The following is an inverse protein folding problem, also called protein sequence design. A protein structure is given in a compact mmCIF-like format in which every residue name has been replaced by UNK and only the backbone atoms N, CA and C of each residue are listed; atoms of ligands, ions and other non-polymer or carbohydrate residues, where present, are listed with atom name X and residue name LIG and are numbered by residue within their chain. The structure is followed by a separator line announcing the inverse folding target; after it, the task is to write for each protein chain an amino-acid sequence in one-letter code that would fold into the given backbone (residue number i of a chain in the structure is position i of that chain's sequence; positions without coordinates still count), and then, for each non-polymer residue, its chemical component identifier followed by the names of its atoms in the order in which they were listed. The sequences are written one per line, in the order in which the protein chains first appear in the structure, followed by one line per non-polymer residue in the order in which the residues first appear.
data_IF_893424677804
#
_entry.id   IF_893424677804
#
_cell.length_a   1.000
_cell.length_b   1.000
_cell.length_c   1.000
_cell.angle_alpha   90.00
_cell.angle_beta   90.00
_cell.angle_gamma   90.00
#
_symmetry.space_group_name_H-M   'P 1'
#
loop_
_entity.id
_entity.type
_entity.pdbx_description
1 polymer ?
#
# COMPACT_ATOMS: atom_id res chain seq x y z
N UNK A 1 -28.19 -5.44 24.01
CA UNK A 1 -28.52 -4.06 25.10
C UNK A 1 -27.38 -3.20 25.26
N UNK A 2 -26.10 -4.06 25.88
CA UNK A 2 -25.24 -3.29 26.39
C UNK A 2 -24.73 -2.59 25.16
N UNK A 3 -24.21 -3.77 24.41
CA UNK A 3 -22.92 -3.76 23.23
C UNK A 3 -23.76 -2.60 22.33
N UNK A 4 -25.21 -2.29 22.36
CA UNK A 4 -25.73 -1.37 21.70
C UNK A 4 -25.35 0.06 21.69
N UNK A 5 -26.11 0.03 23.16
CA UNK A 5 -25.86 1.46 24.18
C UNK A 5 -24.35 1.65 24.44
N UNK A 6 -23.14 0.69 24.26
CA UNK A 6 -22.00 1.60 23.75
C UNK A 6 -21.93 1.97 22.41
N UNK A 7 -21.95 1.80 21.39
CA UNK A 7 -22.19 2.02 20.31
C UNK A 7 -22.85 3.30 20.17
N UNK A 8 -24.36 3.48 20.54
CA UNK A 8 -25.00 4.38 20.58
C UNK A 8 -24.36 5.69 21.36
N UNK A 9 -24.25 5.51 22.46
CA UNK A 9 -24.47 6.47 23.60
C UNK A 9 -22.73 7.14 23.54
N UNK A 10 -21.75 6.36 22.98
CA UNK A 10 -20.13 6.15 22.87
C UNK A 10 -20.13 7.10 21.30
N UNK A 11 -21.06 7.40 20.18
CA UNK A 11 -21.00 7.43 18.90
C UNK A 11 -19.42 6.72 18.40
N UNK A 12 -19.40 5.49 18.32
CA UNK A 12 -18.90 4.38 17.99
C UNK A 12 -19.24 3.62 16.57
N UNK A 13 -17.95 3.89 16.09
CA UNK A 13 -18.63 2.38 14.96
C UNK A 13 -19.01 1.45 15.02
N UNK A 14 -20.02 1.08 14.40
CA UNK A 14 -20.33 -0.55 14.98
C UNK A 14 -19.16 -1.84 14.91
N UNK A 15 -18.57 -1.64 14.07
CA UNK A 15 -17.18 -2.58 14.12
C UNK A 15 -16.21 -2.59 15.27
N UNK A 16 -16.06 -1.50 15.75
CA UNK A 16 -15.29 -1.65 17.24
C UNK A 16 -15.55 -3.33 18.15
N UNK A 17 -16.63 -3.11 18.06
CA UNK A 17 -17.28 -4.39 18.57
C UNK A 17 -16.74 -5.65 18.26
N UNK A 18 -15.76 -5.77 17.13
CA UNK A 18 -15.40 -7.27 16.12
C UNK A 18 -13.70 -6.84 16.38
N UNK A 19 -12.63 -5.75 16.46
CA UNK A 19 -11.54 -5.28 17.04
C UNK A 19 -11.07 -6.28 18.15
N UNK A 20 -9.96 -6.92 18.16
CA UNK A 20 -9.74 -7.83 18.83
C UNK A 20 -8.76 -6.76 20.10
N UNK A 21 -8.81 -5.82 20.10
CA UNK A 21 -8.04 -5.06 21.54
C UNK A 21 -9.58 -4.85 21.98
N UNK A 22 -10.63 -4.75 21.27
CA UNK A 22 -11.86 -5.03 21.84
C UNK A 22 -11.96 -5.90 23.24
N UNK A 23 -12.24 -7.09 22.29
CA UNK A 23 -11.87 -8.29 22.37
C UNK A 23 -11.30 -8.98 23.67
N UNK A 24 -9.66 -9.04 23.57
CA UNK A 24 -8.76 -9.06 24.82
C UNK A 24 -9.30 -7.63 25.64
N UNK A 25 -9.68 -6.57 25.86
CA UNK A 25 -10.21 -5.57 26.83
C UNK A 25 -11.28 -6.63 27.37
N UNK A 26 -12.19 -6.94 26.68
CA UNK A 26 -13.35 -7.38 27.44
C UNK A 26 -13.27 -8.78 28.26
N UNK A 27 -12.30 -9.37 27.64
CA UNK A 27 -12.08 -10.49 28.09
C UNK A 27 -11.43 -10.13 29.40
N UNK A 28 -10.41 -9.51 29.63
CA UNK A 28 -9.46 -8.83 30.60
C UNK A 28 -10.46 -8.95 31.50
N UNK A 29 -11.87 -8.08 31.34
CA UNK A 29 -12.47 -7.51 32.37
C UNK A 29 -13.41 -8.44 32.96
N UNK A 30 -13.59 -9.25 32.36
CA UNK A 30 -14.65 -10.23 32.86
C UNK A 30 -13.83 -11.26 33.30
N UNK A 31 -12.47 -11.44 33.39
CA UNK A 31 -11.17 -12.11 34.26
C UNK A 31 -11.20 -11.61 35.35
N UNK A 32 -11.33 -10.19 35.58
CA UNK A 32 -10.45 -9.47 36.42
C UNK A 32 -11.94 -9.66 37.69
N UNK A 33 -13.25 -9.57 36.97
CA UNK A 33 -14.72 -9.83 37.27
C UNK A 33 -14.71 -11.40 38.13
N UNK A 34 -14.26 -12.62 37.60
CA UNK A 34 -14.06 -13.36 37.79
C UNK A 34 -13.34 -13.58 39.46
N UNK A 35 -12.22 -13.16 38.79
CA UNK A 35 -11.04 -13.23 39.86
C UNK A 35 -11.20 -12.99 41.24
N UNK A 36 -12.43 -11.99 41.32
CA UNK A 36 -12.59 -11.10 42.45
C UNK A 36 -13.61 -11.22 43.48
N UNK A 37 -13.00 -11.87 45.05
CA UNK A 37 -14.82 -12.58 46.14
C UNK A 37 -15.19 -11.48 46.00
N UNK A 38 -14.96 -10.48 45.85
CA UNK A 38 -15.59 -9.13 45.92
C UNK A 38 -17.03 -8.62 45.59
N UNK A 39 -18.04 -8.24 45.88
CA UNK A 39 -19.31 -7.95 44.90
C UNK A 39 -18.86 -6.67 44.04
N UNK A 40 -18.14 -5.85 44.38
CA UNK A 40 -18.10 -4.66 44.75
C UNK A 40 -16.99 -3.99 44.24
N UNK A 41 -16.51 -4.15 43.18
CA UNK A 41 -15.49 -3.19 42.28
C UNK A 41 -15.77 -2.39 41.39
N UNK A 42 -15.73 -1.21 41.67
CA UNK A 42 -16.34 0.30 40.93
C UNK A 42 -15.35 -0.01 39.88
N UNK A 43 -16.45 0.35 38.42
CA UNK A 43 -15.64 0.13 37.78
C UNK A 43 -14.80 1.39 37.01
N UNK A 44 -15.16 2.56 37.52
CA UNK A 44 -14.23 3.49 37.41
C UNK A 44 -13.48 3.73 37.78
N UNK A 45 -12.93 2.83 38.87
CA UNK A 45 -11.36 2.79 39.60
C UNK A 45 -10.33 1.41 38.22
N UNK A 46 -11.49 0.79 38.22
CA UNK A 46 -10.58 -0.41 36.99
C UNK A 46 -10.03 0.71 36.06
N UNK A 47 -10.87 1.16 35.29
CA UNK A 47 -10.88 1.97 33.69
C UNK A 47 -9.79 3.51 34.31
N UNK A 48 -8.87 2.87 33.70
CA UNK A 48 -7.40 3.94 33.64
C UNK A 48 -8.16 5.61 32.69
N UNK A 49 -8.21 6.89 33.27
CA UNK A 49 -8.73 8.20 32.99
C UNK A 49 -7.58 8.37 31.61
N UNK A 50 -8.44 8.61 30.56
CA UNK A 50 -7.76 8.92 29.21
C UNK A 50 -6.73 9.42 29.04
N UNK A 51 -5.91 10.57 29.96
CA UNK A 51 -4.97 10.98 29.87
C UNK A 51 -3.63 9.84 30.20
N UNK A 52 -3.84 8.78 31.10
CA UNK A 52 -3.68 7.99 31.67
C UNK A 52 -3.06 6.68 30.72
N UNK A 53 -3.77 6.53 29.81
CA UNK A 53 -3.71 5.77 28.83
C UNK A 53 -2.79 6.70 27.64
N UNK A 54 -3.18 7.47 27.17
CA UNK A 54 -2.04 8.65 26.17
C UNK A 54 -0.45 8.12 26.93
N UNK A 55 -1.12 8.72 28.63
CA UNK A 55 1.03 8.42 28.87
C UNK A 55 1.58 7.52 28.59
N UNK A 56 0.70 6.20 28.86
CA UNK A 56 0.96 4.82 28.71
C UNK A 56 1.04 4.58 27.24
N UNK A 57 0.54 5.07 26.05
CA UNK A 57 0.71 4.61 25.00
C UNK A 57 2.24 4.87 24.46
N UNK A 58 2.37 6.66 24.88
CA UNK A 58 3.56 7.37 24.97
C UNK A 58 4.84 6.33 25.28
N UNK A 59 4.46 6.19 26.44
CA UNK A 59 5.79 5.16 26.77
C UNK A 59 5.49 3.81 26.44
N UNK A 60 4.48 3.28 25.86
CA UNK A 60 4.84 2.05 24.85
C UNK A 60 5.30 2.18 23.41
N UNK A 61 5.64 3.14 23.01
CA UNK A 61 6.05 3.67 22.12
C UNK A 61 7.35 4.27 22.17
N UNK A 62 7.79 4.47 23.07
CA UNK A 62 9.49 4.70 23.26
C UNK A 62 9.68 3.66 23.82
N UNK A 63 9.32 2.55 24.50
CA UNK A 63 9.89 1.68 24.57
C UNK A 63 9.77 0.43 23.08
N UNK A 64 9.09 0.50 22.01
CA UNK A 64 9.19 0.27 20.80
C UNK A 64 10.04 0.14 20.04
N UNK A 65 10.15 1.34 19.97
CA UNK A 65 10.91 2.14 19.08
C UNK A 65 12.33 1.97 19.48
N UNK A 66 12.83 1.91 21.26
CA UNK A 66 14.01 1.61 21.29
C UNK A 66 14.44 0.28 20.95
N UNK A 67 13.40 -0.66 20.81
CA UNK A 67 13.88 -2.03 20.39
C UNK A 67 13.70 -2.44 18.71
N UNK A 68 13.13 -1.17 17.99
CA UNK A 68 13.03 -0.69 16.57
C UNK A 68 14.74 -0.63 16.23
N UNK A 69 14.98 0.61 17.05
CA UNK A 69 16.55 0.93 16.35
C UNK A 69 17.47 0.23 17.02
N UNK A 70 17.33 -1.00 17.64
CA UNK A 70 18.40 -2.00 18.47
C UNK A 70 18.21 -3.10 16.98
N UNK A 71 17.25 -3.81 16.73
CA UNK A 71 17.28 -3.61 14.95
C UNK A 71 17.89 -3.32 14.10
N UNK A 72 17.35 -1.87 13.72
CA UNK A 72 17.76 -1.39 12.94
C UNK A 72 19.11 -1.52 12.49
N UNK A 73 20.12 -0.92 13.80
CA UNK A 73 21.57 -0.95 13.56
C UNK A 73 22.12 -2.36 13.01
N UNK A 74 21.53 -3.51 13.00
CA UNK A 74 22.29 -4.36 12.27
C UNK A 74 21.15 -5.17 10.97
N UNK A 75 20.68 -4.25 10.69
CA UNK A 75 19.88 -4.26 9.43
C UNK A 75 20.80 -3.93 8.39
N UNK A 76 21.29 -5.07 7.56
CA UNK A 76 22.42 -4.85 6.24
C UNK A 76 21.67 -4.86 5.15
N UNK A 77 20.17 -4.97 4.83
CA UNK A 77 19.50 -4.78 3.87
C UNK A 77 17.85 -4.13 4.55
N UNK A 78 17.17 -3.71 3.58
CA UNK A 78 15.93 -2.82 4.54
C UNK A 78 15.59 -2.01 2.73
N UNK A 79 14.27 -1.72 2.61
CA UNK A 79 13.56 -0.93 1.83
C UNK A 79 12.57 -0.08 2.52
N UNK A 80 12.20 1.52 2.01
CA UNK A 80 11.46 2.15 2.95
C UNK A 80 10.46 2.12 1.32
N UNK A 81 9.06 2.83 2.16
CA UNK A 81 7.67 2.68 1.50
C UNK A 81 7.68 4.30 1.89
N UNK A 82 7.85 5.29 0.99
CA UNK A 82 7.33 6.50 1.09
C UNK A 82 5.92 6.73 0.49
N UNK A 83 4.96 7.23 1.33
CA UNK A 83 3.28 7.49 0.64
C UNK A 83 2.96 8.81 1.05
N UNK A 84 2.10 9.40 -0.08
CA UNK A 84 1.52 11.08 -0.13
C UNK A 84 0.83 10.63 0.15
N UNK A 85 -0.41 10.81 1.22
CA UNK A 85 -2.23 10.76 1.08
C UNK A 85 -2.52 12.26 1.36
N UNK A 86 -3.94 12.43 0.98
CA UNK A 86 -4.19 13.94 1.15
C UNK A 86 -5.70 13.65 1.73
N UNK A 87 -5.79 14.16 3.18
CA UNK A 87 -7.17 14.18 3.64
C UNK A 87 -8.16 14.64 2.80
N UNK A 88 -9.30 14.54 2.53
CA UNK A 88 -9.90 14.78 1.41
C UNK A 88 -11.19 16.19 1.64
N UNK A 89 -11.04 16.25 3.31
CA UNK A 89 -12.19 17.05 4.29
C UNK A 89 -11.72 18.33 4.91
N UNK A 90 -10.11 18.28 5.33
CA UNK A 90 -9.08 18.99 6.03
C UNK A 90 -8.68 19.32 5.12
N UNK A 91 -8.10 19.10 3.60
CA UNK A 91 -7.26 19.32 2.82
C UNK A 91 -5.82 18.83 3.21
N UNK A 92 -5.41 18.63 4.50
CA UNK A 92 -3.92 18.45 4.96
C UNK A 92 -3.46 17.30 4.37
N UNK A 93 -2.10 17.21 3.83
CA UNK A 93 -1.54 16.54 3.06
C UNK A 93 -0.75 15.55 4.19
N UNK A 94 -0.60 14.27 4.36
CA UNK A 94 0.34 13.66 4.93
C UNK A 94 1.37 12.91 4.00
N UNK A 95 2.27 12.54 4.86
CA UNK A 95 4.00 11.67 4.63
C UNK A 95 4.09 10.97 5.34
N UNK A 96 3.85 9.70 4.88
CA UNK A 96 3.62 7.76 5.24
C UNK A 96 5.45 7.56 5.17
N UNK A 97 5.95 6.81 6.12
CA UNK A 97 7.83 6.09 5.48
C UNK A 97 7.29 4.69 6.24
N UNK A 98 7.32 4.19 5.67
CA UNK A 98 7.52 2.55 6.38
C UNK A 98 8.80 2.15 6.01
N UNK A 99 9.21 1.19 6.53
CA UNK A 99 10.34 0.38 6.94
C UNK A 99 10.25 -1.07 6.56
N UNK A 100 10.47 -1.55 5.50
CA UNK A 100 10.76 -2.96 5.29
C UNK A 100 11.70 -4.06 5.00
N UNK A 101 11.79 -4.69 5.73
CA UNK A 101 12.96 -5.70 5.80
C UNK A 101 12.81 -7.37 6.00
N UNK A 102 13.76 -8.34 5.58
CA UNK A 102 13.71 -9.42 5.66
C UNK A 102 13.84 -10.25 7.16
N UNK A 103 13.57 -10.51 7.85
CA UNK A 103 14.36 -10.86 9.48
C UNK A 103 14.50 -12.11 8.93
N UNK A 104 14.79 -12.72 10.33
CA UNK A 104 15.32 -14.43 10.34
C UNK A 104 14.04 -15.22 9.50
N UNK A 105 14.30 -16.42 9.27
CA UNK A 105 13.35 -17.37 8.67
C UNK A 105 12.64 -16.97 7.36
N UNK A 106 13.16 -15.84 6.76
CA UNK A 106 12.35 -15.25 5.40
C UNK A 106 11.29 -14.61 5.66
N UNK A 107 10.76 -14.02 6.75
CA UNK A 107 9.61 -13.65 7.30
C UNK A 107 10.00 -12.03 6.89
N UNK A 108 9.22 -11.43 6.22
CA UNK A 108 9.01 -10.10 5.77
C UNK A 108 8.39 -9.14 6.97
N UNK A 109 8.87 -8.10 7.43
CA UNK A 109 8.54 -7.12 8.65
C UNK A 109 7.83 -6.09 7.47
N UNK A 110 6.75 -5.28 8.30
CA UNK A 110 6.86 -3.77 7.97
C UNK A 110 6.20 -3.06 9.47
N UNK A 111 7.31 -1.51 9.42
CA UNK A 111 6.59 -1.09 10.53
C UNK A 111 6.48 0.52 10.12
N UNK A 112 5.75 0.90 10.40
CA UNK A 112 5.32 2.53 10.26
C UNK A 112 6.74 2.95 11.23
N UNK A 113 7.59 3.94 10.61
CA UNK A 113 8.30 4.36 11.40
C UNK A 113 7.90 6.08 11.59
N UNK A 114 7.13 6.87 11.22
CA UNK A 114 7.09 7.69 10.92
C UNK A 114 5.91 8.26 10.23
N UNK A 115 5.19 9.34 10.23
CA UNK A 115 3.96 10.17 9.40
C UNK A 115 3.97 11.51 9.47
N UNK A 116 3.88 12.38 8.94
CA UNK A 116 4.44 13.71 9.23
C UNK A 116 2.95 14.59 8.13
N UNK A 117 2.58 15.74 9.05
CA UNK A 117 2.24 16.81 7.92
C UNK A 117 2.59 17.40 6.95
N UNK A 118 2.41 16.64 5.28
CA UNK A 118 3.44 17.43 4.38
C UNK A 118 2.55 18.60 3.69
N UNK A 119 3.13 19.55 3.66
CA UNK A 119 2.32 20.53 2.71
C UNK A 119 2.69 20.60 1.15
N UNK A 120 2.27 20.16 0.47
CA UNK A 120 2.40 19.58 -1.28
C UNK A 120 3.04 21.14 -2.09
N UNK A 121 2.41 22.37 -1.43
CA UNK A 121 2.46 23.70 -1.94
C UNK A 121 4.00 24.51 -1.51
N UNK A 122 4.19 23.96 -0.69
CA UNK A 122 5.78 24.68 -0.40
C UNK A 122 6.99 23.49 0.30
N UNK A 123 6.37 22.43 0.39
CA UNK A 123 7.46 21.16 0.41
C UNK A 123 8.15 21.02 -0.99
N UNK A 124 9.25 21.26 -0.92
CA UNK A 124 10.39 20.71 -2.36
C UNK A 124 10.25 19.21 -2.52
N UNK A 125 11.36 18.29 -2.99
CA UNK A 125 11.88 17.10 -3.14
C UNK A 125 13.04 17.21 -2.08
N UNK A 126 13.51 18.45 -2.03
CA UNK A 126 14.55 18.47 -1.71
C UNK A 126 14.35 18.45 0.26
N UNK A 127 12.66 19.13 1.01
CA UNK A 127 12.41 19.53 1.83
C UNK A 127 11.91 17.27 2.49
N UNK A 128 11.55 16.46 1.65
CA UNK A 128 10.67 15.42 1.60
C UNK A 128 12.48 14.80 1.89
N UNK A 129 13.26 14.82 1.41
CA UNK A 129 14.39 13.80 1.53
C UNK A 129 15.59 14.67 3.10
N UNK A 130 15.28 15.58 3.28
CA UNK A 130 15.44 15.89 4.97
C UNK A 130 15.03 15.24 5.58
N UNK A 131 13.81 15.47 5.74
CA UNK A 131 13.01 15.27 6.47
C UNK A 131 13.28 13.97 6.77
N UNK A 132 12.79 12.80 5.53
CA UNK A 132 13.23 11.47 5.26
C UNK A 132 14.65 11.02 6.63
N UNK A 133 15.95 11.97 5.94
CA UNK A 133 17.12 11.62 6.40
C UNK A 133 16.99 12.01 7.66
N UNK A 134 16.65 12.75 8.48
CA UNK A 134 16.21 13.09 9.81
C UNK A 134 15.75 11.63 10.88
N UNK A 135 15.01 11.16 10.02
CA UNK A 135 13.98 9.98 10.32
C UNK A 135 14.92 8.51 10.69
N UNK A 136 16.17 8.46 9.53
CA UNK A 136 16.67 7.79 9.00
C UNK A 136 17.74 7.86 10.17
N UNK A 137 18.04 8.50 10.44
CA UNK A 137 19.31 9.16 11.12
C UNK A 137 19.12 8.60 12.95
N UNK A 138 17.74 8.72 13.24
CA UNK A 138 16.68 8.84 14.25
C UNK A 138 16.85 6.93 14.58
N UNK A 139 16.62 6.37 13.97
CA UNK A 139 16.62 4.85 13.45
C UNK A 139 17.80 4.23 13.41
N UNK A 140 19.15 5.38 13.07
CA UNK A 140 20.48 4.80 13.04
C UNK A 140 20.51 3.72 11.37
N UNK A 141 19.81 4.29 10.54
CA UNK A 141 19.62 3.77 9.24
C UNK A 141 20.50 4.89 8.25
N UNK A 142 20.54 4.26 6.94
CA UNK A 142 21.11 5.14 5.62
C UNK A 142 20.58 4.53 4.74
N UNK A 143 20.39 5.38 3.77
CA UNK A 143 20.52 5.20 2.01
C UNK A 143 21.61 5.56 1.44
N UNK A 144 21.94 4.20 1.11
CA UNK A 144 23.15 4.13 -0.23
C UNK A 144 22.56 3.27 -1.54
N UNK A 145 23.40 3.23 -2.30
CA UNK A 145 22.85 2.68 -3.68
C UNK A 145 22.63 1.38 -3.50
N UNK A 146 22.42 0.30 -2.15
CA UNK A 146 22.13 -0.70 -2.39
C UNK A 146 20.62 -0.58 -1.75
N UNK A 147 20.46 0.62 -1.16
CA UNK A 147 18.97 0.44 -0.20
C UNK A 147 17.98 0.78 -1.80
N UNK A 148 16.51 0.45 -1.38
CA UNK A 148 15.69 0.42 -2.11
C UNK A 148 14.67 1.49 -1.55
N UNK A 149 13.86 2.37 -2.01
CA UNK A 149 12.64 3.40 -1.94
C UNK A 149 11.79 3.64 -2.76
N UNK A 150 10.26 2.76 -2.37
CA UNK A 150 9.03 2.90 -2.99
C UNK A 150 8.60 4.12 -2.71
N UNK A 151 8.28 4.51 -4.03
CA UNK A 151 7.31 5.64 -3.68
C UNK A 151 6.29 5.77 -4.72
N UNK A 152 5.44 6.80 -4.92
CA UNK A 152 4.36 7.18 -6.23
C UNK A 152 5.11 7.63 -7.22
N UNK A 153 4.63 8.01 -8.02
CA UNK A 153 5.02 7.94 -9.46
C UNK A 153 4.85 10.03 -10.02
N UNK A 154 4.62 10.09 -8.96
CA UNK A 154 4.50 12.11 -8.91
C UNK A 154 5.79 12.52 -9.18
N UNK A 155 6.11 13.27 -10.13
CA UNK A 155 6.99 14.20 -10.89
C UNK A 155 7.91 14.90 -9.71
N UNK A 156 6.97 15.43 -8.71
CA UNK A 156 7.79 16.13 -7.49
C UNK A 156 8.48 15.09 -6.42
N UNK A 157 8.21 13.95 -6.31
CA UNK A 157 9.06 12.98 -5.19
C UNK A 157 10.29 12.51 -6.61
N UNK A 158 10.44 12.37 -7.45
CA UNK A 158 11.50 11.73 -8.17
C UNK A 158 12.96 12.31 -7.71
N UNK A 159 12.50 13.52 -7.41
CA UNK A 159 14.22 14.17 -7.50
C UNK A 159 14.86 13.90 -6.05
N UNK A 160 14.34 13.52 -5.01
CA UNK A 160 14.55 13.51 -3.45
C UNK A 160 15.12 11.69 -3.49
N UNK A 161 15.01 11.19 -4.45
CA UNK A 161 15.45 10.06 -4.39
C UNK A 161 16.34 9.38 -5.56
N UNK A 162 17.01 10.46 -6.59
CA UNK A 162 17.29 9.86 -7.91
C UNK A 162 18.59 9.17 -7.73
N UNK A 163 19.53 9.89 -6.59
CA UNK A 163 21.20 9.58 -6.75
C UNK A 163 21.91 8.98 -5.73
N UNK A 164 20.62 8.43 -4.22
CA UNK A 164 22.10 8.07 -3.22
C UNK A 164 20.97 6.56 -3.33
N UNK A 165 20.05 6.04 -4.04
CA UNK A 165 19.31 4.74 -3.30
C UNK A 165 18.56 4.46 -4.83
N UNK A 166 18.36 2.83 -4.84
CA UNK A 166 17.44 2.61 -6.07
C UNK A 166 15.84 2.91 -6.07
N UNK A 167 15.85 3.76 -6.40
CA UNK A 167 14.13 4.30 -6.43
C UNK A 167 13.39 3.57 -7.38
N UNK A 168 11.98 2.77 -6.90
CA UNK A 168 10.95 1.80 -7.16
C UNK A 168 10.09 2.60 -7.50
N UNK A 169 9.25 2.92 -8.29
CA UNK A 169 7.78 3.72 -8.57
C UNK A 169 6.38 2.29 -8.45
N UNK A 170 5.56 2.83 -7.57
CA UNK A 170 4.51 2.11 -7.10
C UNK A 170 3.72 1.86 -8.46
N UNK A 171 3.49 0.59 -8.48
CA UNK A 171 2.40 0.06 -9.50
C UNK A 171 1.36 0.35 -9.59
N UNK A 172 0.49 0.30 -8.06
CA UNK A 172 -0.56 0.67 -8.01
C UNK A 172 -1.16 2.28 -8.31
N UNK A 173 0.19 3.08 -7.98
CA UNK A 173 -0.53 4.47 -8.41
C UNK A 173 0.10 4.61 -9.81
N UNK A 174 1.03 4.55 -10.57
CA UNK A 174 0.65 3.97 -11.94
C UNK A 174 -0.94 3.87 -12.47
N UNK A 175 -0.85 2.44 -12.35
CA UNK A 175 -2.48 1.68 -12.58
C UNK A 175 -3.57 2.36 -12.48
N UNK A 176 -3.66 3.34 -11.41
CA UNK A 176 -4.66 3.95 -10.96
C UNK A 176 -4.53 5.81 -12.04
N UNK A 177 -3.44 6.07 -11.98
CA UNK A 177 -3.02 6.79 -12.69
C UNK A 177 -3.31 6.85 -14.16
N UNK A 178 -3.27 5.76 -14.46
CA UNK A 178 -3.80 5.54 -16.51
C UNK A 178 -5.32 5.43 -16.37
N UNK A 179 -5.93 5.08 -15.02
CA UNK A 179 -7.26 4.41 -15.46
C UNK A 179 -8.07 6.09 -15.29
N UNK A 180 -7.38 7.17 -14.45
CA UNK A 180 -7.79 8.49 -13.90
C UNK A 180 -8.12 9.04 -15.55
N UNK A 181 -6.97 8.98 -16.48
CA UNK A 181 -6.34 9.44 -17.70
C UNK A 181 -7.30 9.13 -18.54
N UNK A 182 -7.61 7.81 -18.62
CA UNK A 182 -8.93 6.99 -19.11
C UNK A 182 -10.25 7.48 -18.84
N UNK A 183 -10.99 7.92 -17.65
CA UNK A 183 -12.34 8.65 -17.36
C UNK A 183 -12.66 9.73 -16.94
N UNK A 184 -11.33 10.57 -17.32
CA UNK A 184 -10.80 12.11 -16.94
C UNK A 184 -10.43 12.95 -17.75
N UNK A 185 -9.49 12.70 -18.19
CA UNK A 185 -8.51 13.45 -19.45
C UNK A 185 -8.71 13.17 -20.93
N UNK A 186 -8.57 14.56 -21.63
CA UNK A 186 -8.92 14.02 -23.15
C UNK A 186 -7.59 13.99 -23.57
N UNK A 187 -6.84 14.44 -22.63
CA UNK A 187 -5.38 14.61 -22.90
C UNK A 187 -4.33 13.94 -21.89
N UNK A 188 -2.99 13.59 -22.40
CA UNK A 188 -2.00 13.50 -21.55
C UNK A 188 -0.59 13.99 -21.54
N UNK A 189 0.28 14.26 -20.92
CA UNK A 189 1.87 14.98 -20.96
C UNK A 189 2.73 13.77 -20.78
N UNK A 190 3.11 13.25 -21.77
CA UNK A 190 4.57 12.06 -21.73
C UNK A 190 5.23 12.77 -21.38
N UNK A 191 5.82 14.25 -21.74
CA UNK A 191 6.95 15.10 -21.15
C UNK A 191 6.36 16.56 -21.64
N UNK A 192 7.69 17.35 -21.62
CA UNK A 192 7.49 18.78 -21.35
C UNK A 192 6.58 19.13 -22.44
N UNK A 193 6.82 18.48 -24.04
CA UNK A 193 6.83 19.05 -25.09
C UNK A 193 5.71 17.57 -26.28
N UNK A 194 5.47 16.51 -25.11
CA UNK A 194 4.97 15.50 -26.27
C UNK A 194 3.38 15.54 -25.42
N UNK A 195 2.66 15.65 -26.28
CA UNK A 195 0.91 15.48 -25.83
C UNK A 195 0.46 14.56 -26.44
N UNK A 196 -0.07 13.71 -25.99
CA UNK A 196 -0.78 12.24 -25.98
C UNK A 196 -2.67 12.64 -26.49
N UNK A 197 -3.29 12.30 -27.27
CA UNK A 197 -4.89 12.20 -27.46
C UNK A 197 -5.20 11.13 -26.21
N UNK A 198 -6.30 11.20 -25.61
CA UNK A 198 -6.96 9.86 -25.14
C UNK A 198 -8.37 9.93 -25.48
N UNK A 199 -8.83 8.88 -26.57
CA UNK A 199 -9.69 8.50 -27.02
C UNK A 199 -10.63 7.52 -25.94
N UNK A 200 -11.01 8.02 -24.92
CA UNK A 200 -12.14 7.09 -24.22
C UNK A 200 -13.41 7.66 -24.21
N UNK A 201 -13.69 8.82 -25.09
CA UNK A 201 -15.44 9.83 -24.87
C UNK A 201 -16.68 9.38 -24.83
N UNK A 202 -16.77 7.85 -24.64
CA UNK A 202 -17.82 7.23 -24.48
C UNK A 202 -17.70 7.11 -23.22
N UNK A 203 -16.82 6.15 -23.05
CA UNK A 203 -16.19 5.91 -21.50
C UNK A 203 -17.17 7.14 -20.18
N UNK A 204 -16.14 7.79 -21.04
CA UNK A 204 -15.63 9.94 -20.07
C UNK A 204 -17.59 10.37 -19.34
N UNK A 205 -17.95 10.18 -21.02
CA UNK A 205 -19.75 10.77 -21.21
C UNK A 205 -20.53 9.94 -19.86
N UNK A 206 -20.19 8.24 -19.90
CA UNK A 206 -20.94 7.28 -19.01
C UNK A 206 -20.72 7.94 -17.55
N UNK A 207 -19.60 8.43 -17.38
CA UNK A 207 -19.04 8.34 -16.14
C UNK A 207 -19.56 10.02 -15.26
N UNK A 208 -19.28 10.71 -16.99
CA UNK A 208 -20.07 11.94 -16.60
C UNK A 208 -21.50 12.12 -15.86
N UNK A 209 -22.10 11.48 -16.81
CA UNK A 209 -24.16 10.80 -16.33
C UNK A 209 -24.11 10.61 -15.19
N UNK A 210 -23.16 9.65 -14.59
CA UNK A 210 -23.07 8.79 -13.33
C UNK A 210 -23.25 9.92 -12.02
N UNK A 211 -21.97 10.86 -12.47
CA UNK A 211 -21.48 12.10 -11.40
C UNK A 211 -22.70 13.03 -11.11
N UNK A 212 -23.06 13.11 -12.45
CA UNK A 212 -24.40 14.21 -12.52
C UNK A 212 -25.59 13.90 -11.61
N UNK A 213 -25.99 12.55 -11.35
CA UNK A 213 -26.38 12.01 -11.16
C UNK A 213 -26.47 11.72 -9.38
N UNK A 214 -25.35 11.09 -9.33
CA UNK A 214 -24.70 11.23 -7.89
C UNK A 214 -24.76 12.59 -7.18
N UNK A 215 -24.39 13.79 -7.60
CA UNK A 215 -24.28 15.23 -7.62
C UNK A 215 -25.83 15.76 -7.15
N UNK A 216 -26.55 15.16 -7.65
CA UNK A 216 -28.07 15.62 -7.57
C UNK A 216 -28.35 15.21 -5.91
N UNK A 217 -28.34 13.70 -6.20
CA UNK A 217 -28.50 13.08 -5.08
C UNK A 217 -28.11 13.36 -3.39
N UNK A 218 -26.71 14.49 -3.54
CA UNK A 218 -26.19 15.00 -2.51
C UNK A 218 -26.53 16.04 -2.45
N UNK A 219 -27.32 17.11 -3.10
CA UNK A 219 -27.67 18.05 -2.82
C UNK A 219 -29.22 18.18 -2.72
N UNK A 220 -29.42 17.52 -2.28
CA UNK A 220 -31.09 16.69 -2.32
C UNK A 220 -30.85 16.10 -0.99
N UNK A 221 -29.72 15.75 -0.23
CA UNK A 221 -29.98 15.59 1.15
C UNK A 221 -29.99 14.16 1.12
N UNK A 222 -30.25 13.32 0.07
CA UNK A 222 -30.69 12.25 0.52
C UNK A 222 -29.57 11.00 -0.14
N UNK A 223 -28.46 11.60 0.68
CA UNK A 223 -26.95 10.62 1.24
C UNK A 223 -27.38 9.39 1.73
N UNK A 224 -28.33 9.37 2.91
CA UNK A 224 -28.43 8.23 3.64
C UNK A 224 -29.13 6.90 2.74
N UNK A 225 -29.70 7.47 1.88
CA UNK A 225 -30.39 6.10 0.93
C UNK A 225 -28.94 5.52 0.09
N UNK A 226 -27.53 6.24 -0.04
CA UNK A 226 -26.81 5.58 -0.60
C UNK A 226 -25.89 4.40 0.32
N UNK A 227 -25.62 3.64 -0.30
CA UNK A 227 -25.10 2.38 0.86
C UNK A 227 -23.75 3.12 1.48
N UNK A 228 -23.31 2.28 2.46
CA UNK A 228 -21.94 2.61 3.21
C UNK A 228 -20.81 2.71 2.33
N UNK A 229 -20.53 2.03 1.51
CA UNK A 229 -19.38 1.76 1.13
C UNK A 229 -19.53 3.03 -0.55
N UNK A 230 -20.57 2.99 -0.58
CA UNK A 230 -20.75 4.38 -1.78
C UNK A 230 -20.72 6.10 -0.86
N UNK A 231 -20.66 6.04 0.53
CA UNK A 231 -20.66 7.16 1.25
C UNK A 231 -19.58 7.60 1.69
N UNK A 232 -18.08 6.47 1.73
CA UNK A 232 -16.90 6.40 2.19
C UNK A 232 -15.90 6.47 0.39
N UNK A 233 -16.72 5.74 -0.87
CA UNK A 233 -15.88 6.19 -1.75
C UNK A 233 -16.39 7.07 -2.38
N UNK A 234 -15.27 8.30 -3.19
CA UNK A 234 -15.70 9.33 -3.86
C UNK A 234 -15.83 8.46 -5.34
N UNK A 235 -16.97 8.35 -5.91
CA UNK A 235 -17.53 7.82 -7.61
C UNK A 235 -17.85 6.45 -7.75
N UNK A 236 -19.06 6.35 -6.85
CA UNK A 236 -20.63 5.58 -7.89
C UNK A 236 -20.86 4.35 -7.58
N UNK A 237 -22.55 3.74 -7.76
CA UNK A 237 -23.30 2.87 -7.45
C UNK A 237 -23.17 1.63 -6.51
N UNK A 238 -24.68 1.39 -6.26
CA UNK A 238 -26.54 1.85 -6.55
C UNK A 238 -27.25 1.20 -5.57
N UNK A 239 -28.14 1.79 -5.80
CA UNK A 239 -29.76 1.29 -4.93
C UNK A 239 -30.56 2.24 -5.15
N UNK A 240 -31.81 2.03 -5.18
CA UNK A 240 -33.62 2.97 -5.36
C UNK A 240 -33.21 3.92 -4.79
N UNK A 241 -33.09 5.13 -5.33
CA UNK A 241 -33.35 6.61 -4.76
C UNK A 241 -34.77 6.80 -5.53
N UNK A 242 -36.05 7.70 -4.40
CA UNK A 242 -36.71 8.30 -5.35
C UNK A 242 -36.34 9.79 -5.53
N UNK A 243 -36.49 9.86 -6.58
CA UNK A 243 -35.53 10.32 -7.45
C UNK A 243 -37.08 11.89 -8.38
N UNK A 244 -36.07 12.92 -8.37
CA UNK A 244 -37.26 14.21 -8.72
C UNK A 244 -37.21 14.51 -10.47
N UNK A 245 -38.03 15.15 -11.15
CA UNK A 245 -37.58 14.49 -12.86
C UNK A 245 -36.79 14.60 -13.33
N UNK A 246 -36.11 16.23 -12.75
CA UNK A 246 -34.57 16.33 -13.91
C UNK A 246 -33.48 15.04 -13.15
N UNK A 247 -33.36 14.64 -12.49
CA UNK A 247 -32.19 13.75 -12.32
C UNK A 247 -32.80 12.07 -12.39
N UNK A 248 -33.91 12.16 -12.54
CA UNK A 248 -35.13 11.50 -13.14
C UNK A 248 -35.00 11.05 -14.82
N UNK A 249 -34.71 11.94 -15.46
CA UNK A 249 -33.99 12.02 -16.68
C UNK A 249 -32.76 11.77 -16.98
N UNK A 250 -31.63 12.39 -16.11
CA UNK A 250 -30.49 12.13 -15.96
C UNK A 250 -29.92 10.46 -15.62
N UNK A 251 -30.76 9.86 -14.62
CA UNK A 251 -30.78 8.36 -14.40
C UNK A 251 -30.96 7.34 -15.67
N UNK A 252 -32.47 8.07 -16.40
CA UNK A 252 -32.57 7.10 -17.31
C UNK A 252 -31.53 7.31 -18.89
N UNK A 253 -30.84 8.46 -18.85
CA UNK A 253 -29.71 8.56 -20.18
C UNK A 253 -28.52 7.29 -19.42
N UNK A 254 -28.34 7.01 -18.40
CA UNK A 254 -27.32 5.55 -18.08
C UNK A 254 -27.78 4.86 -18.80
N UNK A 255 -26.73 4.59 -19.71
CA UNK A 255 -26.88 3.57 -21.08
C UNK A 255 -26.15 2.33 -19.45
N UNK A 256 -26.95 1.36 -18.70
CA UNK A 256 -27.22 0.26 -17.75
C UNK A 256 -26.11 -0.60 -17.89
N UNK A 257 -26.26 -1.24 -19.81
CA UNK A 257 -25.72 -2.07 -20.56
C UNK A 257 -23.81 -2.03 -20.06
N UNK A 258 -23.61 -1.05 -20.70
CA UNK A 258 -22.28 -0.22 -21.03
C UNK A 258 -21.88 -0.05 -19.82
N UNK A 259 -22.73 0.57 -18.28
CA UNK A 259 -21.67 0.16 -17.26
C UNK A 259 -21.53 -0.66 -16.66
N UNK A 260 -21.96 -1.76 -16.88
CA UNK A 260 -22.10 -3.01 -16.61
C UNK A 260 -20.75 -3.45 -17.24
N UNK A 261 -20.54 -3.62 -18.49
CA UNK A 261 -19.73 -3.86 -19.35
C UNK A 261 -18.33 -2.86 -18.45
N UNK A 262 -18.23 -1.79 -18.40
CA UNK A 262 -16.95 -1.23 -18.02
C UNK A 262 -16.93 -1.87 -16.58
N UNK A 263 -17.75 -2.20 -15.75
CA UNK A 263 -17.25 -2.74 -14.14
C UNK A 263 -16.59 -4.30 -14.31
N UNK A 264 -17.14 -4.87 -15.30
CA UNK A 264 -16.87 -5.86 -15.55
C UNK A 264 -15.03 -6.36 -16.47
N UNK A 265 -14.77 -5.45 -17.71
CA UNK A 265 -13.56 -4.93 -17.67
C UNK A 265 -12.97 -4.29 -16.81
N UNK A 266 -12.92 -3.74 -15.56
CA UNK A 266 -11.85 -3.75 -14.90
C UNK A 266 -12.04 -4.26 -13.55
N UNK A 267 -12.99 -5.19 -13.17
CA UNK A 267 -12.99 -6.27 -12.20
C UNK A 267 -11.24 -6.64 -12.48
N UNK A 268 -10.59 -7.28 -13.89
CA UNK A 268 -8.71 -7.42 -13.52
C UNK A 268 -7.72 -6.59 -12.87
N UNK A 269 -8.50 -5.47 -12.47
CA UNK A 269 -7.44 -4.33 -12.00
C UNK A 269 -7.94 -3.91 -11.12
N UNK A 270 -8.94 -4.53 -10.43
CA UNK A 270 -9.14 -4.45 -8.98
C UNK A 270 -8.32 -5.92 -8.33
N UNK A 271 -8.55 -7.00 -8.78
CA UNK A 271 -7.38 -7.89 -8.78
C UNK A 271 -6.14 -7.81 -8.75
N UNK A 272 -5.57 -7.25 -9.44
CA UNK A 272 -4.19 -6.99 -9.60
C UNK A 272 -3.92 -5.86 -8.25
N UNK A 273 -4.32 -4.83 -8.17
CA UNK A 273 -4.42 -3.83 -7.54
C UNK A 273 -4.23 -4.49 -5.73
N UNK A 274 -5.36 -5.39 -5.55
CA UNK A 274 -5.34 -6.16 -4.47
C UNK A 274 -4.29 -7.31 -4.23
N UNK A 275 -4.05 -8.05 -5.23
CA UNK A 275 -2.29 -8.58 -5.19
C UNK A 275 -1.13 -8.21 -5.24
N UNK A 276 -0.71 -6.42 -5.54
CA UNK A 276 0.33 -5.84 -5.26
C UNK A 276 0.21 -5.30 -4.60
N UNK A 277 -0.79 -4.85 -3.59
CA UNK A 277 -0.86 -3.98 -2.28
C UNK A 277 -0.65 -5.18 -1.03
N UNK A 278 -0.62 -6.12 -1.18
CA UNK A 278 -0.32 -7.22 -0.46
C UNK A 278 0.41 -6.96 0.51
N UNK A 279 0.76 -6.84 1.76
CA UNK A 279 1.58 -6.22 2.81
C UNK A 279 2.39 -7.19 3.83
N UNK A 280 1.99 -8.50 3.53
CA UNK A 280 2.27 -9.92 4.41
C UNK A 280 3.25 -10.36 3.80
N UNK A 281 3.45 -10.70 2.66
CA UNK A 281 4.09 -11.11 1.43
C UNK A 281 5.37 -10.56 -0.08
N UNK A 282 6.12 -10.89 -0.39
CA UNK A 282 6.54 -10.14 -1.59
C UNK A 282 6.13 -10.10 -2.42
N UNK A 283 5.71 -8.92 -2.97
CA UNK A 283 4.61 -8.61 -4.13
C UNK A 283 5.89 -7.87 -5.40
N UNK A 284 6.89 -7.67 -5.48
CA UNK A 284 7.17 -7.06 -6.85
C UNK A 284 7.98 -8.14 -7.70
N UNK A 285 7.67 -9.20 -7.28
CA UNK A 285 7.89 -10.67 -8.10
C UNK A 285 6.50 -10.59 -8.92
N UNK A 286 5.56 -10.29 -8.91
CA UNK A 286 3.98 -10.27 -9.09
C UNK A 286 3.73 -9.47 -10.33
N UNK A 287 4.66 -8.35 -10.54
CA UNK A 287 4.22 -6.85 -11.10
C UNK A 287 4.52 -7.78 -13.15
N UNK A 288 5.74 -7.90 -13.08
CA UNK A 288 5.49 -8.17 -14.43
C UNK A 288 4.82 -9.44 -15.05
N UNK A 289 4.40 -10.64 -14.42
CA UNK A 289 3.07 -11.65 -14.16
C UNK A 289 1.41 -10.94 -14.96
N UNK A 290 1.54 -9.99 -13.57
CA UNK A 290 -0.13 -9.11 -13.85
C UNK A 290 0.08 -7.99 -14.76
N UNK A 291 1.33 -7.22 -14.95
CA UNK A 291 1.28 -6.51 -16.40
C UNK A 291 1.07 -7.51 -17.54
N UNK A 292 1.06 -8.58 -17.53
CA UNK A 292 1.31 -9.37 -18.92
C UNK A 292 -0.51 -9.81 -18.61
N UNK A 293 -0.45 -10.05 -17.59
CA UNK A 293 -2.24 -10.44 -17.62
C UNK A 293 -3.12 -9.27 -17.84
N UNK A 294 -2.87 -8.16 -17.73
CA UNK A 294 -3.71 -6.98 -18.18
C UNK A 294 -3.45 -6.53 -19.34
N UNK A 295 -2.42 -6.42 -20.05
CA UNK A 295 -2.51 -6.79 -21.46
C UNK A 295 -3.31 -7.76 -22.22
N UNK A 296 -3.18 -9.02 -22.10
CA UNK A 296 -4.07 -9.89 -22.57
C UNK A 296 -5.50 -9.91 -22.17
N UNK A 297 -5.77 -8.87 -20.96
CA UNK A 297 -7.35 -8.44 -20.46
C UNK A 297 -7.67 -7.27 -21.00
N UNK A 298 -7.11 -7.00 -21.67
CA UNK A 298 -7.05 -5.21 -22.60
C UNK A 298 -6.79 -5.91 -24.38
N UNK A 299 -6.61 -6.89 -24.69
CA UNK A 299 -7.31 -7.30 -25.96
C UNK A 299 -8.57 -7.52 -26.54
N UNK A 300 -8.98 -6.93 -27.64
CA UNK A 300 -10.39 -6.50 -28.15
C UNK A 300 -10.43 -7.57 -28.85
N UNK A 301 -11.58 -7.98 -28.16
CA UNK A 301 -12.70 -9.16 -28.66
C UNK A 301 -14.04 -8.57 -29.85
N UNK A 302 -14.31 -9.47 -30.67
CA UNK A 302 -15.19 -9.20 -31.83
C UNK A 302 -16.58 -8.57 -31.00
N UNK A 303 -17.14 -9.06 -29.69
CA UNK A 303 -18.07 -8.55 -29.15
C UNK A 303 -17.96 -7.71 -28.16
N UNK A 304 -16.67 -6.73 -28.38
CA UNK A 304 -16.67 -5.68 -27.44
C UNK A 304 -17.73 -4.63 -28.25
N UNK A 305 -18.17 -3.48 -27.07
CA UNK A 305 -18.97 -2.25 -27.27
C UNK A 305 -17.43 -1.33 -27.60
N UNK A 306 -18.29 -0.38 -28.80
CA UNK A 306 -16.82 0.50 -29.07
C UNK A 306 -16.21 1.24 -27.66
N UNK A 307 -16.82 1.94 -26.63
CA UNK A 307 -16.46 2.34 -25.42
C UNK A 307 -15.37 0.81 -24.64
N UNK A 308 -15.32 -0.70 -24.58
CA UNK A 308 -14.67 -0.98 -24.27
C UNK A 308 -13.53 -1.42 -25.20
N UNK A 309 -13.82 -1.27 -26.41
CA UNK A 309 -12.66 -1.08 -27.46
C UNK A 309 -11.68 0.10 -27.04
N UNK A 310 -12.01 1.35 -27.46
CA UNK A 310 -11.27 2.33 -26.93
C UNK A 310 -10.52 2.12 -25.51
N UNK A 311 -11.12 2.19 -24.30
CA UNK A 311 -10.80 1.64 -23.06
C UNK A 311 -9.44 0.41 -23.31
N UNK A 312 -9.95 -0.69 -23.97
CA UNK A 312 -8.89 -1.86 -23.95
C UNK A 312 -7.82 -0.69 -24.82
N UNK A 313 -7.69 -0.11 -25.92
CA UNK A 313 -6.82 0.12 -26.36
C UNK A 313 -5.71 1.18 -26.09
N UNK A 314 -6.60 2.09 -25.14
CA UNK A 314 -5.97 3.01 -24.22
C UNK A 314 -4.59 2.14 -23.54
N UNK A 315 -5.51 1.44 -22.60
CA UNK A 315 -4.83 0.85 -21.45
C UNK A 315 -3.79 -0.26 -22.13
N UNK A 316 -4.30 -1.03 -22.95
CA UNK A 316 -3.07 -1.62 -23.30
C UNK A 316 -1.92 -1.04 -23.93
N UNK A 317 -2.06 0.13 -24.63
CA UNK A 317 -0.85 0.85 -25.12
C UNK A 317 0.11 1.18 -24.04
N UNK A 318 -0.83 2.15 -22.66
CA UNK A 318 -0.43 2.69 -21.49
C UNK A 318 1.02 1.57 -20.94
N UNK A 319 0.19 0.48 -20.38
CA UNK A 319 0.45 -0.41 -19.82
C UNK A 319 2.04 -1.11 -20.98
N UNK A 320 1.70 -1.14 -21.42
CA UNK A 320 3.57 -1.33 -22.79
C UNK A 320 4.00 -0.61 -22.58
N UNK A 321 3.92 0.50 -22.67
CA UNK A 321 5.04 1.94 -23.13
C UNK A 321 5.30 3.07 -22.01
N UNK A 322 4.22 3.07 -20.94
CA UNK A 322 4.54 4.20 -20.06
C UNK A 322 4.92 3.25 -18.48
N UNK A 323 4.50 2.05 -18.70
CA UNK A 323 4.89 1.05 -17.37
C UNK A 323 6.35 0.83 -17.33
N UNK A 324 6.78 1.42 -16.50
CA UNK A 324 8.15 1.58 -16.24
C UNK A 324 8.86 -0.24 -15.60
N UNK A 325 8.93 -0.73 -16.18
CA UNK A 325 9.92 -2.17 -15.48
C UNK A 325 11.35 -2.10 -15.69
N UNK A 326 11.59 -1.86 -14.23
CA UNK A 326 13.21 -1.82 -13.80
C UNK A 326 13.28 -3.52 -13.81
N UNK A 327 15.45 -3.30 -13.76
CA UNK A 327 15.77 -4.73 -13.72
C UNK A 327 15.39 -5.21 -12.49
N UNK A 328 15.52 -4.76 -11.22
CA UNK A 328 14.46 -5.55 -9.96
C UNK A 328 13.56 -6.13 -10.02
N UNK A 329 12.43 -5.60 -10.63
CA UNK A 329 10.73 -6.32 -11.04
C UNK A 329 11.59 -7.41 -11.89
N UNK A 330 12.37 -7.84 -13.09
CA UNK A 330 13.22 -8.82 -13.23
C UNK A 330 13.66 -9.98 -12.70
N UNK A 331 14.55 -9.62 -12.00
CA UNK A 331 15.40 -10.31 -10.88
C UNK A 331 14.26 -10.76 -9.98
N UNK A 332 13.61 -10.66 -9.17
CA UNK A 332 12.52 -10.44 -8.16
C UNK A 332 11.31 -11.73 -8.98
N UNK A 333 10.80 -11.27 -10.04
CA UNK A 333 10.52 -12.47 -11.15
C UNK A 333 11.07 -13.57 -11.39
N UNK A 334 12.36 -13.83 -11.36
CA UNK A 334 12.91 -15.14 -11.86
C UNK A 334 13.67 -15.53 -10.84
N UNK A 335 13.99 -14.94 -9.36
CA UNK A 335 13.89 -15.67 -8.26
C UNK A 335 12.95 -16.13 -7.90
N UNK A 336 11.74 -15.98 -8.19
CA UNK A 336 10.96 -16.92 -7.35
C UNK A 336 10.21 -18.21 -8.21
N UNK A 337 10.30 -19.18 -7.24
CA UNK A 337 10.77 -20.51 -8.12
C UNK A 337 9.21 -20.82 -9.06
N UNK A 338 7.98 -20.63 -8.98
CA UNK A 338 6.93 -20.70 -9.68
C UNK A 338 7.25 -20.14 -11.35
N UNK A 339 8.25 -18.70 -10.91
CA UNK A 339 8.07 -18.21 -12.44
C UNK A 339 9.50 -18.18 -13.12
N UNK A 340 9.95 -19.22 -12.67
CA UNK A 340 11.25 -18.87 -13.24
C UNK A 340 11.20 -19.43 -14.62
N UNK A 341 10.29 -20.34 -15.12
CA UNK A 341 10.10 -20.62 -16.36
C UNK A 341 8.73 -19.60 -16.84
N UNK A 342 8.67 -18.82 -16.68
CA UNK A 342 7.45 -17.60 -17.06
C UNK A 342 7.98 -17.60 -18.41
N UNK A 343 7.38 -17.96 -19.60
CA UNK A 343 8.10 -17.96 -20.98
C UNK A 343 7.31 -17.20 -21.76
N UNK A 344 6.25 -15.84 -20.98
CA UNK A 344 5.89 -15.25 -21.93
C UNK A 344 6.27 -13.73 -21.98
N UNK A 345 7.58 -13.81 -21.78
CA UNK A 345 8.48 -12.52 -22.57
C UNK A 345 10.36 -13.48 -22.22
N UNK A 346 10.07 -14.02 -23.39
CA UNK A 346 11.70 -14.99 -23.69
C UNK A 346 12.87 -13.44 -23.37
N UNK A 347 12.43 -12.59 -24.05
CA UNK A 347 13.60 -11.25 -23.92
C UNK A 347 13.56 -10.86 -22.53
N UNK A 348 13.12 -10.90 -21.90
CA UNK A 348 12.57 -10.09 -20.29
C UNK A 348 13.85 -11.34 -19.33
N UNK A 349 13.67 -12.70 -19.74
CA UNK A 349 14.09 -14.04 -19.30
C UNK A 349 15.79 -13.80 -19.36
N UNK A 350 16.04 -13.56 -20.58
CA UNK A 350 17.04 -13.47 -21.30
C UNK A 350 18.18 -12.27 -20.44
N UNK A 351 17.79 -10.94 -20.35
CA UNK A 351 18.12 -9.54 -19.66
C UNK A 351 17.97 -9.74 -18.14
N UNK A 352 17.30 -10.62 -17.61
CA UNK A 352 17.14 -10.70 -16.24
C UNK A 352 18.19 -11.91 -16.10
N UNK A 353 18.60 -12.87 -16.70
CA UNK A 353 19.31 -13.63 -15.89
C UNK A 353 21.16 -13.01 -16.28
N UNK A 354 20.91 -12.06 -17.97
CA UNK A 354 22.27 -11.26 -17.67
C UNK A 354 22.78 -9.94 -16.91
N UNK A 355 21.68 -9.72 -16.02
CA UNK A 355 21.31 -9.06 -14.57
C UNK A 355 21.88 -9.36 -13.73
N UNK A 356 21.18 -10.72 -13.42
CA UNK A 356 21.48 -12.00 -12.38
C UNK A 356 23.12 -11.84 -12.37
N UNK A 357 23.40 -12.53 -13.55
CA UNK A 357 25.15 -13.38 -13.61
C UNK A 357 26.07 -11.42 -13.18
N UNK A 358 25.37 -10.58 -13.62
CA UNK A 358 26.21 -8.85 -13.34
C UNK A 358 26.23 -8.53 -11.95
N UNK A 359 25.10 -8.94 -11.06
CA UNK A 359 24.74 -9.04 -9.70
C UNK A 359 25.69 -9.82 -8.70
N UNK A 360 25.90 -11.09 -8.86
CA UNK A 360 26.34 -12.45 -8.89
C UNK A 360 28.05 -11.99 -8.67
N UNK A 361 28.54 -11.25 -10.08
CA UNK A 361 29.92 -10.85 -10.21
C UNK A 361 30.49 -9.85 -9.23
N UNK A 362 29.47 -8.80 -8.96
CA UNK A 362 29.43 -7.60 -7.78
C UNK A 362 30.02 -8.23 -6.58
N UNK A 363 28.90 -9.09 -6.31
CA UNK A 363 29.07 -9.86 -4.91
C UNK A 363 29.99 -10.83 -4.53
N UNK A 364 30.43 -11.68 -5.66
CA UNK A 364 31.86 -12.24 -5.87
C UNK A 364 33.06 -11.37 -5.45
N UNK A 365 33.08 -10.15 -6.13
CA UNK A 365 34.08 -9.51 -5.74
C UNK A 365 34.23 -8.77 -4.03
N UNK A 366 33.24 -8.46 -3.67
CA UNK A 366 33.06 -7.81 -2.33
C UNK A 366 33.36 -9.02 -1.48
N UNK A 367 33.38 -10.41 -1.28
CA UNK A 367 33.85 -11.06 -0.74
C UNK A 367 35.06 -11.71 -0.64
N UNK A 368 35.65 -11.91 -2.02
CA UNK A 368 37.18 -11.39 -2.15
C UNK A 368 38.42 -10.54 -1.35
N UNK A 369 37.81 -9.48 -1.42
CA UNK A 369 38.24 -8.27 -0.44
C UNK A 369 38.20 -8.30 0.96
N UNK A 370 37.36 -8.65 1.59
CA UNK A 370 37.34 -8.83 2.85
C UNK A 370 37.48 -10.57 3.84
N UNK A 371 38.38 -11.33 3.01
CA UNK A 371 38.64 -12.30 3.79
C UNK A 371 40.22 -11.97 3.78
N UNK A 372 41.37 -11.31 4.00
CA UNK A 372 42.53 -11.19 4.25
C UNK A 372 42.98 -10.55 5.69
N UNK A 373 42.40 -9.92 6.57
CA UNK A 373 42.43 -9.64 8.01
C UNK A 373 41.70 -10.79 9.49
N UNK A 374 42.74 -11.46 9.93
CA UNK A 374 41.94 -11.62 10.95
C UNK A 374 41.80 -13.62 11.35
N UNK A 375 42.47 -14.37 10.52
CA UNK A 375 42.70 -15.63 11.12
C UNK A 375 44.09 -16.05 11.88
N UNK A 376 44.21 -15.64 13.51
CA UNK A 376 45.13 -16.12 13.92
C UNK A 376 44.72 -15.60 15.71
N UNK A 377 43.88 -16.79 16.37
CA UNK A 377 44.61 -17.18 17.70
C UNK A 377 43.22 -17.85 18.22
N UNK A 378 43.97 -18.82 18.53
CA UNK A 378 43.59 -20.30 19.61
C UNK A 378 42.41 -20.99 19.77
N UNK A 379 42.44 -21.88 18.68
CA UNK A 379 41.66 -23.24 19.72
C UNK A 379 42.43 -23.27 21.42
N UNK A 380 41.43 -23.66 22.46
CA UNK A 380 41.30 -24.40 23.04
C UNK A 380 40.03 -24.73 24.53
N UNK A 381 39.93 -25.81 24.22
CA UNK A 381 38.56 -26.21 25.36
C UNK A 381 37.26 -26.72 24.87
N UNK A 382 37.23 -27.83 24.20
CA UNK A 382 35.64 -28.06 24.72
C UNK A 382 35.57 -28.50 26.22
N UNK A 383 34.11 -28.01 26.42
CA UNK A 383 33.46 -28.91 27.70
C UNK A 383 32.07 -28.76 27.75
N UNK A 384 31.40 -29.59 27.58
CA UNK A 384 30.35 -30.20 27.94
C UNK A 384 29.24 -29.79 28.73
N UNK A 385 28.22 -29.27 28.52
CA UNK A 385 27.16 -28.89 29.68
C UNK A 385 26.06 -28.35 28.46
N UNK A 386 24.94 -28.91 28.73
CA UNK A 386 23.46 -28.39 28.51
C UNK A 386 22.81 -28.02 29.43
N UNK A 387 21.92 -26.70 29.16
CA UNK A 387 20.74 -27.25 29.26
C UNK A 387 19.61 -25.98 28.30
N UNK A 388 18.23 -26.53 28.09
CA UNK A 388 16.97 -25.82 28.47
C UNK A 388 16.53 -24.99 27.73
N UNK A 389 16.11 -25.52 26.53
CA UNK A 389 14.74 -24.92 25.97
C UNK A 389 14.11 -24.02 26.29
N UNK A 390 14.08 -22.76 25.78
CA UNK A 390 12.79 -22.00 25.94
C UNK A 390 12.67 -20.94 24.77
N UNK A 391 11.88 -21.54 24.28
CA UNK A 391 11.03 -20.66 23.38
C UNK A 391 10.24 -19.96 23.91
N UNK A 392 10.58 -18.66 23.27
CA UNK A 392 10.01 -17.22 24.02
C UNK A 392 9.21 -16.81 22.47
N UNK A 393 8.02 -17.22 22.61
CA UNK A 393 7.14 -16.95 21.36
C UNK A 393 6.85 -15.72 21.63
N UNK A 394 7.05 -14.49 20.64
CA UNK A 394 7.20 -12.98 20.83
C UNK A 394 6.01 -12.70 19.41
N UNK A 395 4.41 -12.47 20.37
CA UNK A 395 3.28 -12.54 19.53
C UNK A 395 3.05 -11.34 18.99
N UNK A 396 2.81 -11.26 17.40
CA UNK A 396 2.59 -10.44 17.00
C UNK A 396 1.38 -9.77 17.52
N UNK A 397 1.28 -8.04 17.52
CA UNK A 397 0.64 -7.59 17.59
C UNK A 397 0.82 -6.10 16.38
N UNK A 398 -0.05 -6.31 14.91
CA UNK A 398 -0.20 -5.46 14.17
C UNK A 398 -0.71 -4.07 14.91
N UNK A 399 -0.35 -3.58 15.22
CA UNK A 399 -0.60 -2.17 15.06
C UNK A 399 -1.15 -1.22 13.92
N UNK A 400 -2.24 -0.64 14.10
CA UNK A 400 -2.78 0.01 12.53
C UNK A 400 -2.65 1.28 12.20
#
# INVERSE_FOLDING_TARGET
KLVQSFCALGARVFDVVKGDGFINLAKTLFGVGRGSNTSSIEITDLLPHPTTISRNITRLYEEYKIQLIDICEQLTSFCLIVDQCTEAHTGISYCGIALRYVGEYSQLFTFIIDCFPYNAATHSAQHLREFVNKILEEYKLQLDSTKFVVTDNEPKILPAFREQCSRVGCADHYLNKQLQHAFQSNQIHLNKNTIESVDCELVQNILNQVKKVLSSVRHSHQQQKLSQKLQTYSEARFGEVLVNSKTLNDYNLIEKKLLDDICNFLEPFQEVFDALSEDQQPSLHRVIPLRQYLMNKCEVKEDDSAAIIQLAFFLARQIKNAWHITDHHRLSTILHPKLKNFDCCIYEKEKSINVLKQEFEKHKLIDSSSCTNTLHLTQSNVQSSSPASNQTHIKKSMIV
#
